data_IF_120294267709
#
_entry.id   IF_120294267709
#
_cell.length_a   1.000
_cell.length_b   1.000
_cell.length_c   1.000
_cell.angle_alpha   90.00
_cell.angle_beta   90.00
_cell.angle_gamma   90.00
#
_symmetry.space_group_name_H-M   'P 1'
#
loop_
_entity.id
_entity.type
_entity.pdbx_description
1 polymer ?
#
# COMPACT_ATOMS: atom_id res chain seq x y z
N UNK A 1 0.82 10.50 -6.20
CA UNK A 1 2.08 11.00 -6.04
C UNK A 1 3.63 10.28 -6.50
N UNK A 2 3.33 9.24 -6.33
CA UNK A 2 4.63 8.14 -6.33
C UNK A 2 4.11 6.82 -7.14
N UNK A 3 4.58 6.19 -8.01
CA UNK A 3 4.42 5.12 -8.51
C UNK A 3 6.02 4.25 -8.62
N UNK A 4 6.29 3.01 -8.15
CA UNK A 4 7.08 2.61 -8.47
C UNK A 4 7.09 0.69 -8.22
N UNK A 5 8.33 -0.11 -8.32
CA UNK A 5 8.63 -1.33 -8.13
C UNK A 5 9.67 -1.24 -7.45
N UNK A 6 9.03 -2.36 -6.47
CA UNK A 6 10.15 -2.49 -4.99
C UNK A 6 10.47 -4.04 -5.18
N UNK A 7 11.53 -4.80 -4.77
CA UNK A 7 12.52 -5.58 -4.13
C UNK A 7 12.24 -5.62 -2.61
N UNK A 8 11.79 -6.69 -2.05
CA UNK A 8 11.91 -6.81 -0.50
C UNK A 8 13.35 -7.30 -0.34
N UNK A 9 14.17 -6.80 0.80
CA UNK A 9 14.96 -7.42 0.73
C UNK A 9 15.55 -7.63 2.50
N UNK A 10 14.75 -7.29 3.04
CA UNK A 10 14.94 -7.92 4.17
C UNK A 10 13.24 -7.68 4.90
N UNK A 11 13.07 -9.13 5.85
CA UNK A 11 11.77 -8.76 6.79
C UNK A 11 11.91 -8.93 8.24
N UNK A 12 11.79 -7.84 9.16
CA UNK A 12 12.09 -7.77 10.75
C UNK A 12 13.34 -7.72 11.27
N UNK A 13 14.39 -7.10 10.35
CA UNK A 13 15.51 -7.17 10.70
C UNK A 13 15.59 -6.54 11.96
N UNK A 14 15.43 -6.48 12.82
CA UNK A 14 15.49 -6.56 14.57
C UNK A 14 14.84 -7.63 15.24
N UNK A 15 14.20 -8.26 14.62
CA UNK A 15 13.65 -9.83 14.64
C UNK A 15 11.82 -9.20 14.62
N UNK A 16 11.20 -10.37 14.75
CA UNK A 16 9.78 -10.49 14.51
C UNK A 16 9.44 -10.08 15.81
N UNK A 17 8.56 -8.83 16.13
CA UNK A 17 7.85 -8.49 17.88
C UNK A 17 6.52 -8.30 17.81
N UNK A 18 5.97 -8.53 16.12
CA UNK A 18 4.05 -8.94 16.34
C UNK A 18 3.89 -10.04 15.63
N UNK A 19 2.77 -11.08 15.45
CA UNK A 19 2.39 -12.00 15.31
C UNK A 19 1.54 -11.79 13.71
N UNK A 20 1.12 -10.70 14.09
CA UNK A 20 0.33 -10.09 12.59
C UNK A 20 1.12 -9.16 11.40
N UNK A 21 1.88 -8.43 12.37
CA UNK A 21 2.72 -7.26 11.52
C UNK A 21 3.85 -7.57 11.47
N UNK A 22 5.05 -7.53 10.41
CA UNK A 22 6.43 -7.26 9.93
C UNK A 22 6.85 -6.10 9.52
N UNK A 23 8.24 -5.81 9.70
CA UNK A 23 8.59 -4.64 8.99
C UNK A 23 9.07 -4.89 7.52
N UNK A 24 8.89 -4.79 7.23
CA UNK A 24 9.60 -5.07 5.10
C UNK A 24 10.74 -3.79 5.19
N UNK A 25 11.75 -4.07 4.38
CA UNK A 25 12.85 -3.23 3.92
C UNK A 25 13.07 -3.54 2.43
N UNK A 26 12.82 -2.54 1.91
CA UNK A 26 12.45 -2.62 0.10
C UNK A 26 13.46 -1.66 -0.19
N UNK A 27 13.87 -1.82 -1.90
CA UNK A 27 14.64 -1.27 -2.82
C UNK A 27 13.94 -1.26 -4.16
N UNK A 28 14.03 0.14 -4.65
CA UNK A 28 13.35 0.48 -6.15
C UNK A 28 14.06 -0.29 -6.97
N UNK A 29 13.78 -0.38 -7.45
CA UNK A 29 14.14 -1.20 -9.21
C UNK A 29 14.71 0.06 -9.62
N UNK A 30 14.42 1.09 -9.70
CA UNK A 30 13.86 2.54 -10.59
C UNK A 30 14.83 3.27 -10.30
N UNK A 31 14.45 3.64 -9.48
CA UNK A 31 15.13 5.48 -8.64
C UNK A 31 16.47 5.14 -7.18
N UNK A 32 16.29 3.99 -6.82
CA UNK A 32 17.55 3.66 -5.77
C UNK A 32 17.16 4.34 -4.52
N UNK A 33 15.65 4.53 -3.91
CA UNK A 33 14.55 4.86 -3.13
C UNK A 33 14.96 3.28 -2.49
N UNK A 34 14.48 3.54 -0.66
CA UNK A 34 14.55 2.57 -0.37
C UNK A 34 13.03 2.77 0.57
N UNK A 35 12.35 1.58 0.94
CA UNK A 35 11.15 1.85 1.71
C UNK A 35 11.06 0.93 3.02
N UNK A 36 10.65 1.19 3.97
CA UNK A 36 10.66 0.87 5.09
C UNK A 36 9.20 0.77 5.52
N UNK A 37 7.98 -0.10 5.44
CA UNK A 37 6.71 -0.67 6.03
C UNK A 37 6.33 -1.98 6.96
N UNK A 38 5.54 -1.07 7.44
CA UNK A 38 4.82 -2.34 8.20
C UNK A 38 3.52 -2.73 7.65
N UNK A 39 3.69 -4.27 7.56
CA UNK A 39 2.45 -4.81 6.79
C UNK A 39 1.82 -5.85 7.65
N UNK A 40 0.76 -5.77 7.40
CA UNK A 40 -0.54 -6.83 8.34
C UNK A 40 -0.16 -8.19 7.22
N UNK A 41 1.08 -9.39 7.90
CA UNK A 41 1.43 -10.08 7.00
C UNK A 41 -0.03 -11.42 7.28
N UNK A 42 -0.57 -11.09 8.36
CA UNK A 42 -1.84 -12.19 8.40
C UNK A 42 -2.68 -12.14 7.24
N UNK A 43 -3.55 -10.89 6.50
CA UNK A 43 -3.95 -10.44 5.22
C UNK A 43 -3.15 -10.30 4.28
N UNK A 44 -1.96 -10.15 4.26
CA UNK A 44 -1.27 -10.11 2.81
C UNK A 44 0.40 -10.19 3.20
N UNK A 45 0.36 -11.68 2.78
CA UNK A 45 1.79 -12.56 2.97
C UNK A 45 2.81 -11.80 2.59
N UNK A 46 3.83 -11.46 2.72
CA UNK A 46 4.98 -10.69 2.27
C UNK A 46 6.23 -11.61 2.23
N UNK A 47 7.18 -12.12 1.34
CA UNK A 47 8.13 -12.69 1.66
C UNK A 47 9.55 -11.99 0.97
N UNK A 48 10.55 -12.65 1.23
CA UNK A 48 11.95 -11.95 1.01
C UNK A 48 12.36 -11.78 -0.58
N UNK A 49 12.53 -11.03 -0.80
CA UNK A 49 12.43 -11.31 -2.61
C UNK A 49 11.60 -10.65 -3.91
N UNK A 50 9.95 -10.83 -3.24
CA UNK A 50 8.98 -10.30 -3.29
C UNK A 50 9.37 -8.86 -4.18
N UNK A 51 8.32 -9.09 -5.27
CA UNK A 51 8.49 -7.52 -6.36
C UNK A 51 6.81 -7.23 -5.89
N UNK A 52 7.18 -5.87 -5.41
CA UNK A 52 5.72 -4.87 -4.86
C UNK A 52 5.50 -3.90 -6.13
N UNK A 53 4.35 -3.65 -6.21
CA UNK A 53 3.76 -2.74 -7.76
C UNK A 53 2.90 -1.74 -6.16
N UNK A 54 4.10 -0.84 -6.01
CA UNK A 54 3.51 0.30 -4.94
C UNK A 54 2.74 1.49 -5.56
N UNK A 55 2.04 2.17 -5.49
CA UNK A 55 1.32 3.20 -5.68
C UNK A 55 1.05 4.66 -4.28
N UNK A 56 1.29 5.65 -4.03
CA UNK A 56 0.94 6.58 -3.13
C UNK A 56 0.16 7.43 -4.34
N UNK A 57 -1.11 7.74 -3.78
CA UNK A 57 -2.26 8.69 -4.34
C UNK A 57 -2.75 9.32 -2.92
N UNK A 58 -3.02 10.80 -3.54
CA UNK A 58 -4.17 11.21 -2.37
C UNK A 58 -5.64 11.13 -2.62
N UNK A 59 -5.70 9.95 -3.53
CA UNK A 59 -7.13 9.94 -3.80
C UNK A 59 -7.24 8.96 -4.85
N UNK A 60 -8.63 7.82 -4.32
CA UNK A 60 -9.16 6.21 -5.33
C UNK A 60 -9.88 6.90 -6.48
N UNK A 61 -10.19 8.35 -6.44
CA UNK A 61 -10.92 8.62 -8.05
C UNK A 61 -9.95 7.94 -9.26
N UNK A 62 -10.49 7.52 -10.24
CA UNK A 62 -10.23 7.12 -11.33
C UNK A 62 -10.49 8.40 -12.23
N UNK A 63 -11.10 8.84 -12.35
CA UNK A 63 -11.41 10.63 -12.82
C UNK A 63 -10.35 11.36 -12.68
N UNK A 64 -9.72 11.62 -11.34
CA UNK A 64 -8.84 12.59 -10.70
C UNK A 64 -10.08 13.62 -10.32
N UNK A 65 -11.41 13.78 -10.58
CA UNK A 65 -12.20 14.63 -10.16
C UNK A 65 -13.10 13.89 -8.72
N UNK A 66 -12.47 14.36 -7.54
CA UNK A 66 -12.77 13.86 -6.05
C UNK A 66 -14.06 14.24 -5.79
N UNK A 67 -14.83 15.22 -6.54
CA UNK A 67 -15.86 16.16 -6.47
C UNK A 67 -15.87 16.61 -4.94
N UNK A 68 -17.85 16.60 -4.67
CA UNK A 68 -17.55 17.25 -2.44
C UNK A 68 -17.69 15.89 -2.19
N UNK A 69 -17.52 15.11 -2.44
CA UNK A 69 -17.64 13.80 -1.52
C UNK A 69 -16.15 12.88 -1.18
N UNK A 70 -15.29 13.30 -2.02
CA UNK A 70 -14.02 13.01 -1.23
C UNK A 70 -13.41 13.59 -0.29
N UNK A 71 -14.05 14.66 0.17
CA UNK A 71 -14.47 15.72 1.44
C UNK A 71 -14.58 15.71 2.64
N UNK A 72 -15.62 14.04 2.36
CA UNK A 72 -16.04 13.61 3.48
C UNK A 72 -15.03 12.35 3.97
N UNK A 73 -14.67 12.03 4.90
CA UNK A 73 -14.31 11.10 5.81
C UNK A 73 -15.09 9.91 6.50
N UNK A 74 -16.20 9.97 4.95
CA UNK A 74 -17.55 9.52 5.37
C UNK A 74 -16.75 7.93 4.71
N UNK A 75 -16.38 6.28 5.64
CA UNK A 75 -16.53 5.20 5.02
C UNK A 75 -17.72 4.92 4.54
N UNK A 76 -18.10 4.31 3.41
CA UNK A 76 -18.52 3.79 3.26
C UNK A 76 -19.14 1.88 2.87
N UNK A 77 -19.28 1.31 4.20
CA UNK A 77 -19.09 0.10 4.45
C UNK A 77 -20.17 -0.54 3.15
N UNK A 78 -19.72 -1.28 1.91
CA UNK A 78 -20.55 -1.92 1.10
C UNK A 78 -20.27 -2.03 -0.63
N UNK A 79 -18.58 -1.25 -0.84
CA UNK A 79 -18.16 -0.67 -1.64
C UNK A 79 -19.05 -0.24 -1.88
N UNK A 80 -18.40 1.21 -3.18
CA UNK A 80 -19.24 1.89 -4.16
C UNK A 80 -19.88 1.19 -5.28
N UNK A 81 -21.05 1.20 -5.85
CA UNK A 81 -21.02 1.06 -7.10
C UNK A 81 -20.31 1.25 -8.20
N UNK A 82 -19.08 2.13 -7.94
CA UNK A 82 -18.45 2.21 -8.87
C UNK A 82 -16.85 1.73 -8.18
N UNK A 83 -16.34 1.27 -9.69
CA UNK A 83 -14.51 0.89 -9.42
C UNK A 83 -14.32 2.18 -9.27
N UNK A 84 -13.17 1.80 -8.54
CA UNK A 84 -11.90 2.53 -7.77
C UNK A 84 -10.30 2.13 -7.90
N UNK A 85 -9.50 3.15 -7.81
CA UNK A 85 -8.14 2.63 -7.80
C UNK A 85 -7.76 2.00 -7.18
N UNK A 86 -8.55 1.23 -5.98
CA UNK A 86 -8.33 0.10 -4.54
C UNK A 86 -8.50 -0.64 -5.23
N UNK A 87 -9.41 -1.02 -6.53
CA UNK A 87 -10.08 -2.21 -7.08
C UNK A 87 -8.72 -2.94 -8.05
N UNK A 88 -7.95 -2.34 -8.15
CA UNK A 88 -6.75 -2.93 -8.93
C UNK A 88 -5.67 -3.17 -8.45
N UNK A 89 -5.96 -3.07 -7.10
CA UNK A 89 -4.47 -3.39 -5.87
C UNK A 89 -4.92 -4.33 -4.81
N UNK A 90 -3.81 -5.54 -4.47
CA UNK A 90 -4.26 -6.67 -3.49
C UNK A 90 -4.11 -6.21 -1.96
N UNK A 91 -3.09 -4.83 -1.31
CA UNK A 91 -3.40 -4.40 -0.02
C UNK A 91 -3.49 -2.76 -0.41
N UNK A 92 -4.32 -2.31 0.02
CA UNK A 92 -4.55 -0.75 0.17
C UNK A 92 -4.48 -0.07 2.09
N UNK A 93 -4.16 0.67 2.08
CA UNK A 93 -3.64 2.13 3.72
C UNK A 93 -4.38 3.26 3.45
N UNK A 94 -4.62 3.51 4.48
CA UNK A 94 -4.68 5.15 4.12
C UNK A 94 -4.14 5.68 5.90
N UNK A 95 -3.21 6.48 5.56
CA UNK A 95 -2.94 7.26 6.64
C UNK A 95 -2.19 9.22 6.07
N UNK A 96 -1.85 10.01 7.56
CA UNK A 96 -1.55 10.71 7.34
C UNK A 96 -0.12 11.32 7.12
#
# INVERSE_FOLDING_TARGET
>A
LFSDVFEVTQIDANGKKFDRVSRIAAISEQTGMTMELDVNVEIYPVSQGDHLVMMLVSSLSLSGDDGPAAQRDEWRSGGTATKTLADDYDYVMHGK
#
